data_IF_495715990229
#
_entry.id   IF_495715990229
#
_cell.length_a   1.000
_cell.length_b   1.000
_cell.length_c   1.000
_cell.angle_alpha   90.00
_cell.angle_beta   90.00
_cell.angle_gamma   90.00
#
_symmetry.space_group_name_H-M   'P 1'
#
loop_
_entity.id
_entity.type
_entity.pdbx_description
1 polymer ?
#
# COMPACT_ATOMS: atom_id res chain seq x y z
N UNK A 1 -28.78 25.27 17.86
CA UNK A 1 -29.07 24.70 19.06
C UNK A 1 -28.03 23.76 19.60
N UNK A 2 -27.55 23.21 20.69
CA UNK A 2 -26.85 22.55 20.79
C UNK A 2 -26.27 21.15 20.14
N UNK A 3 -27.46 20.50 20.28
CA UNK A 3 -26.87 18.98 19.36
C UNK A 3 -26.69 19.28 17.74
N UNK A 4 -27.27 20.73 17.32
CA UNK A 4 -26.69 21.02 15.82
C UNK A 4 -25.12 21.25 15.50
N UNK A 5 -24.79 22.07 16.65
CA UNK A 5 -23.43 22.26 16.83
C UNK A 5 -22.91 21.51 17.20
N UNK A 6 -23.08 20.38 17.98
CA UNK A 6 -22.12 19.18 17.53
C UNK A 6 -22.25 17.96 16.21
N UNK A 7 -23.23 17.88 15.69
CA UNK A 7 -23.37 17.28 14.28
C UNK A 7 -22.36 18.00 13.56
N UNK A 8 -22.77 19.40 13.29
CA UNK A 8 -21.95 20.73 12.85
C UNK A 8 -20.01 20.27 12.66
N UNK A 9 -20.06 20.21 14.26
CA UNK A 9 -17.80 19.92 14.31
C UNK A 9 -18.04 18.60 14.19
N UNK A 10 -18.88 17.17 13.82
CA UNK A 10 -18.54 15.96 13.24
C UNK A 10 -17.96 15.98 11.93
N UNK A 11 -18.67 17.33 11.18
CA UNK A 11 -18.45 17.35 9.43
C UNK A 11 -17.24 18.33 9.67
N UNK A 12 -16.65 18.81 10.23
CA UNK A 12 -15.81 19.59 10.37
C UNK A 12 -14.52 18.54 10.75
N UNK A 13 -14.26 17.63 11.39
CA UNK A 13 -13.87 16.56 11.70
C UNK A 13 -12.78 15.79 10.91
N UNK A 14 -14.11 15.32 10.01
CA UNK A 14 -14.43 14.68 8.79
C UNK A 14 -13.40 15.18 7.77
N UNK A 15 -14.14 16.16 7.71
CA UNK A 15 -13.00 17.16 6.49
C UNK A 15 -11.61 16.77 6.85
N UNK A 16 -11.28 17.19 7.71
CA UNK A 16 -9.63 17.39 8.56
C UNK A 16 -9.19 15.44 8.55
N UNK A 17 -10.10 14.97 8.88
CA UNK A 17 -9.76 13.39 8.43
C UNK A 17 -9.62 13.31 7.07
N UNK A 18 -10.47 13.49 5.96
CA UNK A 18 -10.03 13.49 4.42
C UNK A 18 -9.03 14.32 3.79
N UNK A 19 -8.58 14.86 4.17
CA UNK A 19 -7.73 15.99 4.12
C UNK A 19 -6.14 14.78 4.10
N UNK A 20 -6.33 14.17 5.37
CA UNK A 20 -5.05 13.70 6.26
C UNK A 20 -5.54 11.85 5.41
N UNK A 21 -6.65 11.39 4.85
CA UNK A 21 -6.67 10.41 3.98
C UNK A 21 -5.69 10.78 2.23
N UNK A 22 -6.20 11.69 1.89
CA UNK A 22 -6.07 12.31 1.04
C UNK A 22 -4.00 12.28 1.22
N UNK A 23 -3.63 12.96 1.22
CA UNK A 23 -2.40 13.28 1.63
C UNK A 23 -1.84 11.91 1.93
N UNK A 24 -2.15 11.14 2.48
CA UNK A 24 -1.68 9.77 2.90
C UNK A 24 -1.51 8.89 1.60
N UNK A 25 -2.42 8.87 1.00
CA UNK A 25 -2.37 8.16 0.06
C UNK A 25 -1.69 8.68 -1.32
N UNK A 26 -1.05 9.95 -1.46
CA UNK A 26 0.33 10.57 -2.08
C UNK A 26 1.14 10.12 -1.62
N UNK A 27 0.96 10.01 -0.35
CA UNK A 27 2.13 9.67 -0.06
C UNK A 27 2.93 8.27 -0.04
N UNK A 28 1.57 7.20 0.01
CA UNK A 28 2.06 5.49 -0.27
C UNK A 28 2.15 5.88 -1.62
N UNK A 29 1.82 6.59 -2.51
CA UNK A 29 1.88 6.16 -4.47
C UNK A 29 3.47 6.44 -4.53
N UNK A 30 4.00 7.90 -3.83
CA UNK A 30 5.53 8.19 -3.96
C UNK A 30 6.17 7.37 -3.16
N UNK A 31 6.42 7.18 -1.94
CA UNK A 31 7.50 6.60 -1.29
C UNK A 31 7.44 5.43 -0.67
N UNK A 32 6.01 4.40 -0.32
CA UNK A 32 5.31 3.55 0.31
C UNK A 32 7.01 3.13 1.53
N UNK A 33 6.40 4.02 2.90
CA UNK A 33 7.78 3.35 3.28
C UNK A 33 6.83 2.75 4.58
N UNK A 34 7.77 2.66 6.02
CA UNK A 34 7.62 1.90 7.11
C UNK A 34 6.42 2.86 7.84
N UNK A 35 6.69 4.11 7.45
CA UNK A 35 6.03 5.36 8.47
C UNK A 35 4.52 4.96 7.67
N UNK A 36 4.32 5.32 6.51
CA UNK A 36 3.31 5.30 6.17
C UNK A 36 2.02 4.34 6.60
N UNK A 37 2.66 2.68 7.12
CA UNK A 37 2.20 1.79 7.75
C UNK A 37 1.44 2.16 9.13
N UNK A 38 2.16 3.24 9.84
CA UNK A 38 2.18 3.55 11.09
C UNK A 38 0.88 4.17 10.81
N UNK A 39 1.18 5.58 10.22
CA UNK A 39 -0.21 6.29 9.65
C UNK A 39 -1.16 5.82 9.13
N UNK A 40 -1.25 5.32 8.37
CA UNK A 40 -2.41 4.23 7.90
C UNK A 40 -3.44 3.64 9.43
N UNK A 41 -2.44 3.26 10.41
CA UNK A 41 -2.92 2.58 11.72
C UNK A 41 -3.63 3.74 12.38
N UNK A 42 -2.89 4.93 12.71
CA UNK A 42 -3.08 5.93 13.32
C UNK A 42 -4.54 6.36 13.44
N UNK A 43 -4.87 6.39 11.45
CA UNK A 43 -5.97 7.32 10.88
C UNK A 43 -7.26 5.88 11.38
N UNK A 44 -6.87 4.94 11.09
CA UNK A 44 -7.84 3.73 11.53
C UNK A 44 -8.61 3.95 12.37
N UNK A 45 -7.68 4.02 13.70
CA UNK A 45 -7.52 4.11 14.98
C UNK A 45 -8.60 5.65 15.48
N UNK A 46 -8.28 6.82 14.68
CA UNK A 46 -9.65 7.73 14.62
C UNK A 46 -10.38 7.64 14.15
N UNK A 47 -10.88 6.78 12.99
CA UNK A 47 -12.12 6.58 12.62
C UNK A 47 -12.85 5.55 13.27
N UNK A 48 -12.22 4.92 13.80
CA UNK A 48 -12.95 4.28 14.56
C UNK A 48 -13.76 4.73 15.78
N UNK A 49 -12.43 5.60 16.42
CA UNK A 49 -13.62 6.75 17.39
C UNK A 49 -14.20 7.37 17.15
N UNK A 50 -14.21 8.30 15.66
CA UNK A 50 -15.37 9.10 15.56
C UNK A 50 -16.85 8.69 14.92
N UNK A 51 -16.07 6.83 14.63
CA UNK A 51 -17.59 5.75 14.33
C UNK A 51 -17.78 5.89 15.63
N UNK A 52 -17.05 5.55 16.62
CA UNK A 52 -18.23 5.13 17.81
C UNK A 52 -18.29 6.38 18.81
N UNK A 53 -18.13 7.20 18.34
CA UNK A 53 -19.27 8.58 18.73
C UNK A 53 -20.69 8.95 17.83
N UNK A 54 -20.38 8.81 16.49
CA UNK A 54 -21.42 8.99 15.86
C UNK A 54 -22.71 8.14 15.66
N UNK A 55 -22.90 6.99 16.31
CA UNK A 55 -23.51 5.92 15.92
C UNK A 55 -24.47 5.85 16.98
N UNK A 56 -24.10 6.20 18.13
CA UNK A 56 -24.57 6.41 19.50
C UNK A 56 -25.85 7.66 19.10
N UNK A 57 -24.94 8.90 18.78
CA UNK A 57 -26.12 9.78 18.90
C UNK A 57 -26.79 9.57 17.53
N UNK A 58 -26.27 8.71 16.48
CA UNK A 58 -27.91 8.77 15.43
C UNK A 58 -29.16 7.90 16.30
N UNK A 59 -28.37 7.06 17.11
CA UNK A 59 -29.50 6.20 17.70
C UNK A 59 -30.41 6.79 18.69
N UNK A 60 -29.72 7.43 19.26
CA UNK A 60 -30.83 8.54 20.31
C UNK A 60 -31.28 9.58 19.99
N UNK A 61 -30.65 10.03 18.61
CA UNK A 61 -32.03 11.41 18.17
C UNK A 61 -32.83 10.19 16.84
N UNK A 62 -32.57 9.01 16.58
CA UNK A 62 -33.75 8.28 16.37
C UNK A 62 -34.77 7.96 17.40
N UNK A 63 -34.47 7.69 19.05
CA UNK A 63 -35.19 7.67 20.07
C UNK A 63 -35.98 8.95 19.97
N UNK A 64 -35.98 10.27 20.37
CA UNK A 64 -36.13 10.93 20.28
C UNK A 64 -37.60 11.21 18.96
N UNK A 65 -37.00 11.00 17.93
CA UNK A 65 -38.07 11.15 17.07
C UNK A 65 -39.16 9.71 16.59
N UNK A 66 -38.75 8.83 17.53
CA UNK A 66 -39.93 8.04 18.03
C UNK A 66 -40.47 8.37 18.91
N UNK A 67 -40.18 9.00 19.99
CA UNK A 67 -40.88 9.09 21.77
C UNK A 67 -42.22 9.90 21.40
N UNK A 68 -43.55 9.72 21.77
CA UNK A 68 -44.74 10.28 21.94
C UNK A 68 -44.46 11.17 23.20
N UNK A 69 -43.34 11.83 23.86
CA UNK A 69 -43.25 12.61 24.97
C UNK A 69 -44.63 13.70 24.05
N UNK A 70 -44.94 14.27 25.40
CA UNK A 70 -45.56 15.84 25.33
C UNK A 70 -44.98 17.02 25.05
N UNK A 71 -43.19 16.64 25.20
CA UNK A 71 -42.58 17.48 25.04
C UNK A 71 -42.07 18.11 24.03
N UNK A 72 -42.10 16.37 23.01
CA UNK A 72 -42.25 16.96 21.20
C UNK A 72 -43.35 17.74 20.86
N UNK A 73 -43.28 18.76 19.70
CA UNK A 73 -44.40 19.28 18.97
C UNK A 73 -43.48 19.05 17.55
N UNK A 74 -44.45 19.92 16.76
CA UNK A 74 -44.09 20.15 15.06
C UNK A 74 -43.45 20.19 15.20
N UNK A 75 -42.77 21.65 15.88
CA UNK A 75 -41.64 21.89 15.25
C UNK A 75 -40.32 21.86 15.99
N UNK A 76 -40.48 21.10 17.61
CA UNK A 76 -38.92 20.04 17.82
C UNK A 76 -38.93 18.90 16.75
N UNK A 77 -40.02 18.26 16.37
CA UNK A 77 -39.94 17.20 15.54
C UNK A 77 -39.23 17.14 14.64
N UNK A 78 -39.67 18.59 13.25
CA UNK A 78 -38.77 18.81 12.60
C UNK A 78 -37.24 18.98 12.17
N UNK A 79 -36.85 19.91 13.49
CA UNK A 79 -35.62 20.32 13.80
C UNK A 79 -34.78 18.80 14.26
N UNK A 80 -35.00 17.82 15.06
CA UNK A 80 -34.39 16.52 15.53
C UNK A 80 -34.66 15.55 13.72
N UNK A 81 -35.77 15.87 13.00
CA UNK A 81 -35.53 15.44 11.80
C UNK A 81 -34.19 15.97 11.11
N UNK A 82 -34.47 16.63 10.64
CA UNK A 82 -32.72 17.40 10.07
C UNK A 82 -31.37 17.07 10.80
N UNK A 83 -31.58 17.28 11.88
CA UNK A 83 -30.26 16.55 12.96
C UNK A 83 -30.30 15.19 12.35
N UNK A 84 -31.24 14.45 12.72
CA UNK A 84 -30.86 13.07 12.17
C UNK A 84 -30.67 12.79 10.85
N UNK A 85 -30.80 13.57 9.91
CA UNK A 85 -30.01 13.23 8.38
C UNK A 85 -29.20 13.62 8.32
N UNK A 86 -28.60 14.61 9.51
CA UNK A 86 -27.06 15.60 8.93
C UNK A 86 -26.36 14.00 9.77
N UNK A 87 -26.79 13.38 10.67
CA UNK A 87 -25.93 12.36 11.73
C UNK A 87 -25.94 11.30 10.77
N UNK A 88 -27.34 10.33 9.88
CA UNK A 88 -26.77 9.71 9.28
C UNK A 88 -25.76 9.70 7.90
N UNK A 89 -26.31 11.09 7.11
CA UNK A 89 -24.57 11.10 6.53
C UNK A 89 -23.44 11.03 6.83
N UNK A 90 -23.52 11.75 8.11
CA UNK A 90 -22.08 11.87 8.91
C UNK A 90 -22.17 10.11 9.09
N UNK A 91 -22.32 9.58 9.16
CA UNK A 91 -22.41 7.91 9.42
C UNK A 91 -21.77 7.01 8.18
N UNK A 92 -22.65 7.83 7.15
CA UNK A 92 -22.25 7.04 5.73
C UNK A 92 -21.01 7.79 5.16
N UNK A 93 -20.62 8.60 5.43
CA UNK A 93 -19.32 8.86 5.22
C UNK A 93 -18.12 8.30 6.16
N UNK A 94 -18.23 8.26 7.03
CA UNK A 94 -17.55 7.77 7.97
C UNK A 94 -17.06 6.04 7.64
N UNK A 95 -18.11 5.18 7.05
CA UNK A 95 -18.20 4.11 6.01
C UNK A 95 -17.63 4.19 5.22
N UNK A 96 -17.52 5.02 4.32
CA UNK A 96 -16.77 5.27 2.97
C UNK A 96 -15.09 5.43 3.47
N UNK A 97 -14.78 6.48 4.40
CA UNK A 97 -13.49 6.56 4.64
C UNK A 97 -12.89 5.37 5.01
N UNK A 98 -13.45 4.63 6.08
CA UNK A 98 -13.36 3.39 6.72
C UNK A 98 -12.75 2.36 5.45
N UNK A 99 -13.82 2.44 4.53
CA UNK A 99 -13.18 1.62 2.70
C UNK A 99 -12.05 2.44 2.29
N UNK A 100 -12.30 3.21 2.11
CA UNK A 100 -11.14 4.20 1.27
C UNK A 100 -9.54 3.69 2.33
N UNK A 101 -9.62 3.71 3.74
CA UNK A 101 -8.60 2.94 4.34
C UNK A 101 -8.18 1.77 4.11
N UNK A 102 -8.99 0.47 4.07
CA UNK A 102 -8.85 -0.21 3.89
C UNK A 102 -8.14 -0.65 2.42
N UNK A 103 -8.63 -0.03 1.26
CA UNK A 103 -8.03 0.28 -0.08
C UNK A 103 -6.81 0.89 0.10
N UNK A 104 -6.56 1.93 0.80
CA UNK A 104 -4.95 2.63 1.05
C UNK A 104 -4.11 1.44 1.79
N UNK A 105 -4.63 0.62 2.40
CA UNK A 105 -3.39 -0.94 3.07
C UNK A 105 -3.37 -1.27 2.20
N UNK A 106 -3.92 -2.33 1.02
CA UNK A 106 -3.68 -2.93 0.05
C UNK A 106 -3.26 -2.26 -1.19
N UNK A 107 -3.03 -0.81 -0.88
CA UNK A 107 -2.25 -0.04 -2.03
C UNK A 107 -0.60 -0.13 -1.56
N UNK A 108 -0.79 -0.06 -0.19
CA UNK A 108 0.54 0.05 0.22
C UNK A 108 1.15 -1.35 0.42
N UNK A 109 0.75 -2.37 0.30
CA UNK A 109 0.99 -4.01 0.44
C UNK A 109 1.36 -3.95 -1.24
N UNK A 110 0.58 -3.63 -2.09
CA UNK A 110 0.70 -3.35 -3.36
C UNK A 110 2.32 -2.99 -3.65
N UNK A 111 2.26 -1.75 -3.36
CA UNK A 111 4.06 -0.73 -3.64
C UNK A 111 5.17 -1.67 -2.86
N UNK A 112 4.81 -2.25 -1.68
CA UNK A 112 5.72 -2.87 -0.84
C UNK A 112 6.07 -4.43 -2.08
N UNK A 113 4.88 -4.64 -2.54
CA UNK A 113 5.73 -6.32 -3.27
C UNK A 113 5.70 -5.80 -4.61
N UNK A 114 5.52 -4.24 -5.33
CA UNK A 114 6.37 -4.05 -6.58
C UNK A 114 7.98 -4.42 -6.38
N UNK A 115 8.55 -3.08 -5.17
CA UNK A 115 9.85 -3.26 -4.75
C UNK A 115 10.11 -4.23 -4.24
N UNK A 116 9.67 -4.99 -3.80
CA UNK A 116 9.92 -6.92 -3.37
C UNK A 116 10.79 -7.61 -4.75
N UNK A 117 9.78 -7.21 -5.72
CA UNK A 117 9.47 -7.90 -7.21
C UNK A 117 10.83 -7.68 -8.08
N UNK A 118 10.97 -5.85 -7.67
CA UNK A 118 12.24 -4.92 -8.50
C UNK A 118 13.77 -5.99 -7.76
N UNK A 119 13.93 -5.77 -6.34
CA UNK A 119 14.96 -6.33 -5.50
C UNK A 119 15.05 -7.75 -5.82
N UNK A 120 14.14 -8.56 -5.71
CA UNK A 120 14.55 -9.88 -6.44
C UNK A 120 14.63 -9.91 -7.94
N UNK A 121 13.98 -8.97 -9.16
CA UNK A 121 14.79 -8.94 -10.20
C UNK A 121 16.06 -8.85 -10.18
N UNK A 122 16.52 -7.82 -9.33
CA UNK A 122 17.81 -7.11 -9.82
C UNK A 122 18.79 -8.42 -8.99
N UNK A 123 18.21 -8.90 -7.56
CA UNK A 123 19.55 -10.60 -7.09
C UNK A 123 19.51 -11.41 -8.53
N UNK A 124 18.29 -11.63 -8.88
CA UNK A 124 18.30 -12.83 -10.39
C UNK A 124 19.31 -12.36 -11.04
N UNK A 125 19.12 -11.13 -11.90
CA UNK A 125 19.84 -10.42 -12.85
C UNK A 125 21.33 -10.76 -12.18
N UNK A 126 21.52 -10.22 -11.03
CA UNK A 126 23.39 -9.93 -10.79
C UNK A 126 23.26 -12.00 -10.74
N UNK A 127 22.98 -13.00 -10.60
CA UNK A 127 23.13 -14.00 -10.29
C UNK A 127 23.25 -14.83 -11.78
N UNK A 128 22.52 -14.62 -12.61
CA UNK A 128 22.45 -15.15 -13.75
C UNK A 128 23.83 -14.36 -14.77
N UNK A 129 24.24 -13.57 -14.13
CA UNK A 129 25.20 -12.63 -14.51
C UNK A 129 26.71 -13.71 -14.40
N UNK A 130 26.61 -13.75 -13.18
CA UNK A 130 27.98 -14.64 -12.47
C UNK A 130 28.02 -15.78 -12.95
N UNK A 131 26.88 -17.16 -13.10
CA UNK A 131 26.82 -18.33 -13.05
C UNK A 131 27.55 -18.50 -14.15
N UNK A 132 27.76 -18.11 -15.66
CA UNK A 132 28.33 -18.95 -16.58
C UNK A 132 29.88 -19.15 -15.82
N UNK A 133 29.91 -17.46 -15.71
CA UNK A 133 31.38 -17.42 -15.03
C UNK A 133 32.23 -18.54 -13.87
N UNK A 134 31.37 -18.83 -12.93
CA UNK A 134 31.31 -19.69 -12.00
C UNK A 134 31.60 -20.91 -12.56
N UNK A 135 30.41 -21.93 -13.64
CA UNK A 135 30.55 -22.75 -14.25
C UNK A 135 31.63 -23.19 -14.71
N UNK A 136 32.24 -22.37 -15.67
CA UNK A 136 33.31 -22.25 -15.89
C UNK A 136 34.45 -22.42 -15.02
N UNK A 137 34.45 -21.34 -14.39
CA UNK A 137 36.11 -21.44 -13.71
C UNK A 137 35.84 -22.53 -12.68
N UNK A 138 34.50 -23.12 -12.36
CA UNK A 138 34.67 -24.88 -11.62
C UNK A 138 34.84 -25.72 -12.40
N UNK A 139 34.87 -25.74 -13.86
CA UNK A 139 34.91 -27.13 -14.81
C UNK A 139 36.45 -26.72 -14.75
N UNK A 140 37.36 -25.85 -14.83
CA UNK A 140 38.92 -25.71 -15.70
C UNK A 140 39.30 -25.86 -14.26
N UNK A 141 38.76 -25.21 -12.57
CA UNK A 141 39.48 -26.03 -11.42
C UNK A 141 39.02 -27.32 -11.32
N UNK A 142 39.02 -28.29 -11.98
CA UNK A 142 38.68 -29.82 -11.57
C UNK A 142 39.91 -30.34 -12.18
N UNK A 143 40.52 -31.34 -11.57
CA UNK A 143 41.63 -31.62 -11.25
C UNK A 143 41.60 -33.48 -12.64
N UNK A 144 41.05 -33.02 -13.47
CA UNK A 144 40.93 -34.07 -14.58
C UNK A 144 42.07 -33.95 -15.44
N UNK A 145 42.87 -34.74 -16.01
CA UNK A 145 44.02 -34.69 -16.86
C UNK A 145 43.54 -34.73 -18.31
N UNK A 146 42.73 -35.32 -18.83
CA UNK A 146 42.05 -34.94 -19.79
C UNK A 146 40.73 -34.32 -20.08
N UNK A 147 41.04 -32.86 -19.74
CA UNK A 147 39.86 -31.82 -20.30
C UNK A 147 40.25 -30.93 -21.52
N UNK A 148 39.39 -31.23 -22.54
CA UNK A 148 39.74 -30.74 -23.73
C UNK A 148 40.33 -29.26 -23.90
N UNK A 149 41.45 -28.87 -24.38
CA UNK A 149 41.62 -27.14 -24.25
C UNK A 149 43.23 -27.02 -22.81
N UNK A 150 42.96 -27.88 -21.93
CA UNK A 150 43.73 -27.69 -20.60
C UNK A 150 45.29 -27.57 -20.98
N UNK A 151 45.72 -28.21 -21.76
CA UNK A 151 47.07 -27.96 -22.26
C UNK A 151 47.24 -27.21 -23.37
N UNK A 152 46.79 -27.03 -24.18
CA UNK A 152 46.24 -26.07 -25.39
C UNK A 152 47.02 -24.06 -24.48
N UNK A 153 48.04 -23.08 -25.27
CA UNK A 153 47.75 -22.05 -25.41
C UNK A 153 46.89 -21.19 -25.13
N UNK A 154 46.49 -21.79 -26.20
CA UNK A 154 45.03 -20.80 -26.23
C UNK A 154 43.50 -21.31 -25.52
N UNK A 155 43.57 -21.98 -24.48
CA UNK A 155 42.50 -22.49 -23.85
C UNK A 155 42.08 -21.56 -22.95
N UNK A 156 43.02 -20.73 -22.38
CA UNK A 156 42.85 -20.10 -21.29
C UNK A 156 42.19 -18.61 -21.52
N UNK A 157 42.69 -18.25 -22.86
CA UNK A 157 42.00 -17.18 -23.85
C UNK A 157 40.47 -17.72 -23.84
N UNK A 158 40.49 -18.20 -24.59
CA UNK A 158 39.30 -19.23 -24.90
C UNK A 158 37.87 -18.90 -23.98
N UNK A 159 38.09 -19.61 -22.84
CA UNK A 159 37.66 -19.68 -22.01
C UNK A 159 37.69 -18.15 -20.93
N UNK A 160 37.91 -17.42 -20.79
CA UNK A 160 37.86 -16.09 -20.95
C UNK A 160 37.11 -15.05 -21.29
N UNK A 161 37.06 -15.41 -22.77
CA UNK A 161 36.89 -14.70 -23.89
C UNK A 161 34.97 -15.38 -23.77
N UNK A 162 35.05 -16.80 -23.18
CA UNK A 162 33.32 -16.73 -23.07
C UNK A 162 32.94 -16.67 -22.28
N UNK A 163 33.96 -16.55 -20.64
CA UNK A 163 33.28 -15.85 -19.37
C UNK A 163 32.73 -14.13 -19.65
N UNK A 164 33.19 -13.88 -20.08
CA UNK A 164 32.84 -12.18 -20.70
C UNK A 164 31.86 -12.13 -21.61
N UNK A 165 31.81 -12.89 -23.11
CA UNK A 165 31.20 -13.05 -23.97
C UNK A 165 29.57 -13.53 -24.18
N UNK A 166 29.39 -14.63 -23.08
CA UNK A 166 28.13 -14.93 -22.43
C UNK A 166 27.08 -14.16 -21.11
N UNK A 167 27.94 -13.20 -20.18
CA UNK A 167 27.01 -12.32 -19.74
C UNK A 167 26.82 -11.11 -20.16
N UNK A 168 27.90 -10.55 -21.25
CA UNK A 168 27.38 -9.22 -22.08
C UNK A 168 25.79 -9.75 -23.42
N UNK A 169 25.67 -11.04 -23.47
CA UNK A 169 24.98 -11.44 -24.69
C UNK A 169 23.72 -11.17 -23.77
N UNK A 170 23.66 -12.20 -22.50
CA UNK A 170 22.69 -12.09 -21.34
C UNK A 170 21.93 -10.69 -21.02
N UNK A 171 22.64 -9.51 -20.88
CA UNK A 171 22.66 -8.00 -20.56
C UNK A 171 21.39 -7.80 -21.89
N UNK A 172 22.36 -7.84 -22.90
CA UNK A 172 21.76 -7.34 -24.29
C UNK A 172 19.92 -8.44 -24.49
N UNK A 173 20.21 -9.44 -24.02
CA UNK A 173 18.59 -10.06 -24.00
C UNK A 173 17.73 -9.55 -22.75
N UNK A 174 18.41 -9.01 -21.67
CA UNK A 174 17.52 -8.34 -20.90
C UNK A 174 17.07 -7.32 -21.09
N UNK A 175 17.91 -6.20 -21.37
CA UNK A 175 17.71 -5.10 -21.81
C UNK A 175 16.53 -5.17 -22.80
N UNK A 176 16.48 -5.86 -23.66
CA UNK A 176 15.27 -6.09 -25.18
C UNK A 176 13.85 -6.32 -24.51
N UNK A 177 14.06 -7.12 -23.23
CA UNK A 177 12.83 -7.94 -22.90
C UNK A 177 12.37 -6.87 -21.80
N UNK A 178 12.89 -5.74 -21.60
CA UNK A 178 12.59 -4.95 -20.54
C UNK A 178 12.58 -5.05 -19.00
N UNK A 179 13.58 -5.98 -18.73
CA UNK A 179 13.89 -6.36 -17.46
C UNK A 179 15.04 -5.25 -17.21
N UNK A 180 15.26 -4.58 -17.60
CA UNK A 180 16.33 -3.32 -17.24
C UNK A 180 14.78 -1.98 -17.62
#
# INVERSE_FOLDING_TARGET
TMLDLIVDNYFLVMEKLSDRLEALEEEIIKYGNTRSLARINSLRKELIVLKRNILPVRDLVNGFLRSESVLIHERTHKYYKDVYDHIVQAADLVENYRDMMLNMQDLYMSKVNMRMNEVMKVMAIVTCLLAPATVIGGIFGMNFDRIPYIHDKNGFFIAVGLMLLIPVWMVWIFKKRGWF
#
